data_IF_210544487796
#
_entry.id   IF_210544487796
#
_cell.length_a   1.000
_cell.length_b   1.000
_cell.length_c   1.000
_cell.angle_alpha   90.00
_cell.angle_beta   90.00
_cell.angle_gamma   90.00
#
_symmetry.space_group_name_H-M   'P 1'
#
loop_
_entity.id
_entity.type
_entity.pdbx_description
1 polymer ?
#
# COMPACT_ATOMS: atom_id res chain seq x y z
N UNK A 1 -21.86 -3.58 19.55
CA UNK A 1 -20.78 -2.36 18.99
C UNK A 1 -19.67 -3.09 19.69
N UNK A 2 -18.59 -3.56 18.96
CA UNK A 2 -17.25 -3.93 19.97
C UNK A 2 -16.11 -2.68 20.06
N UNK A 3 -16.05 -2.16 20.55
CA UNK A 3 -15.43 -0.98 20.88
C UNK A 3 -13.84 -1.21 19.52
N UNK A 4 -13.30 -0.44 18.76
CA UNK A 4 -12.64 -0.43 17.84
C UNK A 4 -11.21 -0.49 19.16
N UNK A 5 -10.48 -1.70 17.97
CA UNK A 5 -9.04 -2.01 18.71
C UNK A 5 -8.41 -0.92 19.24
N UNK A 6 -7.36 -0.58 20.26
CA UNK A 6 -6.45 0.74 20.52
C UNK A 6 -5.82 0.68 19.73
N UNK A 7 -5.03 1.45 18.79
CA UNK A 7 -3.74 1.70 18.10
C UNK A 7 -2.43 1.39 19.06
N UNK A 8 -1.21 0.76 18.21
CA UNK A 8 -0.37 -0.07 18.99
C UNK A 8 0.46 0.94 19.49
N UNK A 9 0.55 2.41 19.12
CA UNK A 9 1.32 3.57 19.05
C UNK A 9 0.89 4.60 18.28
N UNK A 10 1.78 5.47 18.30
CA UNK A 10 1.42 6.53 17.55
C UNK A 10 1.87 6.87 16.29
N UNK A 11 0.41 7.00 15.89
CA UNK A 11 0.35 7.33 14.42
C UNK A 11 0.82 8.25 13.89
N UNK A 12 1.30 9.03 14.18
CA UNK A 12 2.40 10.21 13.52
C UNK A 12 3.66 9.67 13.46
N UNK A 13 4.34 8.75 14.32
CA UNK A 13 5.36 8.07 14.02
C UNK A 13 5.62 6.86 12.95
N UNK A 14 4.39 7.19 12.49
CA UNK A 14 4.45 6.00 10.94
C UNK A 14 4.83 6.73 10.06
N UNK A 15 5.88 6.18 9.16
CA UNK A 15 6.73 6.64 7.74
C UNK A 15 7.10 5.36 6.74
N UNK A 16 6.06 5.81 5.38
CA UNK A 16 7.02 4.86 4.60
C UNK A 16 8.16 4.83 4.01
N UNK A 17 9.14 3.67 4.07
CA UNK A 17 10.44 3.48 3.40
C UNK A 17 10.39 2.89 1.85
N UNK A 18 10.72 3.38 0.73
CA UNK A 18 10.40 3.15 -0.50
C UNK A 18 11.88 3.06 -1.16
N UNK A 19 11.76 1.57 -1.36
CA UNK A 19 12.78 0.60 -2.10
C UNK A 19 12.68 -0.13 -2.98
N UNK A 20 13.69 -0.20 -3.86
CA UNK A 20 14.07 -0.83 -5.33
C UNK A 20 14.68 -1.71 -5.40
N UNK A 21 14.40 -3.01 -5.77
CA UNK A 21 15.96 -3.85 -5.74
C UNK A 21 16.35 -3.68 -7.49
N UNK A 22 17.50 -3.26 -7.37
CA UNK A 22 18.11 -3.39 -8.57
C UNK A 22 19.48 -4.55 -8.83
N UNK A 23 18.73 -5.80 -9.11
CA UNK A 23 19.75 -7.68 -8.93
C UNK A 23 20.28 -6.74 -10.77
N UNK A 24 21.94 -6.43 -10.11
CA UNK A 24 22.62 -6.76 -11.61
C UNK A 24 22.58 -8.09 -12.40
N UNK A 25 21.59 -8.68 -11.90
CA UNK A 25 21.06 -10.09 -12.97
C UNK A 25 20.73 -9.91 -14.15
N UNK A 26 21.38 -10.52 -15.40
CA UNK A 26 20.90 -10.41 -16.48
C UNK A 26 19.52 -11.48 -16.64
N UNK A 27 18.49 -11.18 -15.65
CA UNK A 27 16.88 -11.30 -16.12
C UNK A 27 16.20 -10.31 -17.55
N UNK A 28 16.07 -11.84 -18.15
CA UNK A 28 15.47 -11.22 -19.02
C UNK A 28 14.63 -9.85 -19.32
N UNK A 29 13.87 -9.99 -18.41
CA UNK A 29 12.86 -8.49 -18.05
C UNK A 29 13.45 -7.44 -17.28
N UNK A 30 14.38 -7.03 -16.75
CA UNK A 30 14.65 -6.06 -15.60
C UNK A 30 14.56 -5.20 -16.10
N UNK A 31 14.80 -4.90 -17.55
CA UNK A 31 14.29 -3.18 -17.72
C UNK A 31 12.80 -2.47 -18.32
N UNK A 32 11.81 -3.98 -18.03
CA UNK A 32 10.21 -4.24 -18.24
C UNK A 32 9.51 -4.09 -16.78
N UNK A 33 9.94 -4.70 -15.89
CA UNK A 33 9.34 -5.30 -14.86
C UNK A 33 10.58 -4.77 -13.61
N UNK A 34 9.97 -3.37 -12.93
CA UNK A 34 10.39 -3.29 -11.65
C UNK A 34 9.80 -3.45 -10.91
N UNK A 35 10.44 -4.30 -9.33
CA UNK A 35 9.76 -4.34 -8.14
C UNK A 35 9.80 -3.43 -7.03
N UNK A 36 8.77 -2.98 -6.66
CA UNK A 36 9.37 -1.82 -5.61
C UNK A 36 8.61 -2.45 -4.02
N UNK A 37 9.27 -2.17 -3.33
CA UNK A 37 8.95 -2.69 -2.26
C UNK A 37 9.12 -1.64 -0.69
N UNK A 38 7.72 -1.58 -0.36
CA UNK A 38 7.58 -0.58 0.58
C UNK A 38 7.12 -1.02 1.62
N UNK A 39 8.13 -0.44 2.98
CA UNK A 39 7.93 -1.17 4.12
C UNK A 39 7.15 0.07 5.03
N UNK A 40 6.09 -0.08 5.70
CA UNK A 40 5.13 1.03 6.64
C UNK A 40 6.29 0.79 8.05
N UNK A 41 6.83 1.86 8.59
CA UNK A 41 7.44 1.50 9.63
C UNK A 41 7.07 2.57 10.55
N UNK A 42 7.31 2.18 12.08
CA UNK A 42 6.67 2.52 13.36
C UNK A 42 7.97 2.92 13.96
N UNK A 43 8.12 4.32 14.74
CA UNK A 43 9.20 4.86 15.13
C UNK A 43 8.90 4.66 16.35
N UNK A 44 9.80 4.14 17.47
CA UNK A 44 9.75 4.05 18.96
C UNK A 44 10.84 4.43 19.57
N UNK A 45 10.92 5.54 20.74
CA UNK A 45 11.86 5.52 21.25
C UNK A 45 12.16 4.50 22.35
N UNK A 46 13.48 3.98 22.89
CA UNK A 46 13.36 3.27 23.73
C UNK A 46 14.93 3.79 24.48
N UNK A 47 14.42 3.57 25.46
CA UNK A 47 15.78 4.04 26.35
C UNK A 47 16.62 2.79 26.63
N UNK A 48 17.68 2.64 26.31
CA UNK A 48 19.16 2.02 26.68
C UNK A 48 19.38 1.46 27.81
N UNK A 49 18.31 1.73 28.65
CA UNK A 49 18.57 0.97 30.03
C UNK A 49 17.57 0.22 30.93
N UNK A 50 17.91 -1.27 31.02
CA UNK A 50 17.06 -2.50 31.82
C UNK A 50 17.59 -1.71 33.05
N UNK A 51 18.26 -0.90 33.59
CA UNK A 51 18.60 -0.89 35.08
C UNK A 51 17.87 0.95 35.86
N UNK A 52 16.69 1.09 36.00
CA UNK A 52 16.32 2.11 36.62
C UNK A 52 14.75 1.94 36.73
N UNK A 53 14.34 1.79 38.44
CA UNK A 53 12.54 1.23 38.90
C UNK A 53 12.34 3.43 38.48
N UNK A 54 11.92 3.51 37.51
CA UNK A 54 11.54 4.71 37.12
C UNK A 54 11.05 4.55 35.58
N UNK A 55 9.78 4.83 35.88
CA UNK A 55 8.17 4.82 34.53
C UNK A 55 8.92 5.63 33.37
N UNK A 56 8.86 4.88 32.00
CA UNK A 56 9.39 4.81 30.79
C UNK A 56 8.43 6.36 30.05
N UNK A 57 7.55 6.75 30.97
CA UNK A 57 6.91 7.65 30.88
C UNK A 57 7.40 9.77 30.81
N UNK A 58 8.23 9.53 31.39
CA UNK A 58 8.88 11.30 31.64
C UNK A 58 9.99 11.60 30.66
N UNK A 59 10.55 10.55 29.18
CA UNK A 59 11.67 11.47 28.99
C UNK A 59 10.76 12.10 27.70
N UNK A 60 10.79 13.56 28.15
CA UNK A 60 10.27 14.64 27.39
C UNK A 60 11.27 15.45 26.55
N UNK A 61 12.36 15.12 26.58
CA UNK A 61 13.82 15.54 26.29
C UNK A 61 14.21 15.20 24.55
N UNK A 62 13.78 15.97 23.78
CA UNK A 62 14.39 15.87 22.28
C UNK A 62 15.85 15.30 22.20
N UNK A 63 16.35 15.84 23.48
CA UNK A 63 17.89 15.40 23.67
C UNK A 63 18.48 14.30 24.73
N UNK A 64 17.62 13.73 25.05
CA UNK A 64 17.91 12.16 25.64
C UNK A 64 18.90 11.40 25.28
N UNK A 65 20.18 11.23 25.30
CA UNK A 65 21.71 10.72 25.13
C UNK A 65 21.33 9.13 25.14
N UNK A 66 20.58 8.46 26.29
CA UNK A 66 19.83 7.34 25.99
C UNK A 66 19.08 6.91 25.34
N UNK A 67 18.23 7.33 24.83
CA UNK A 67 16.83 7.38 24.20
C UNK A 67 17.73 6.80 22.62
N UNK A 68 17.39 5.28 22.23
CA UNK A 68 17.65 5.00 20.95
C UNK A 68 16.28 5.01 19.87
N UNK A 69 16.51 5.69 18.57
CA UNK A 69 15.29 5.29 18.28
C UNK A 69 15.05 4.21 17.20
N UNK A 70 13.89 2.97 17.67
CA UNK A 70 13.92 1.51 16.99
C UNK A 70 12.88 1.82 16.19
N UNK A 71 13.36 1.28 14.58
CA UNK A 71 12.30 1.02 14.03
C UNK A 71 11.66 -0.05 13.48
N UNK A 72 10.17 -0.11 14.38
CA UNK A 72 9.41 -1.71 14.05
C UNK A 72 8.91 -1.29 13.03
N UNK A 73 8.50 -3.00 12.06
CA UNK A 73 7.91 -3.12 11.38
C UNK A 73 6.34 -3.11 11.64
N UNK A 74 5.76 -2.55 10.47
CA UNK A 74 3.90 -1.58 10.98
C UNK A 74 3.18 -2.21 9.44
N UNK A 75 3.88 -2.80 8.75
CA UNK A 75 3.49 -3.39 7.40
C UNK A 75 4.18 -3.37 6.02
N UNK A 76 3.36 -3.89 5.29
CA UNK A 76 4.53 -3.34 3.68
C UNK A 76 3.60 -3.45 2.40
N UNK A 77 4.15 -3.07 1.41
CA UNK A 77 3.44 -2.82 0.34
C UNK A 77 4.32 -3.38 -1.02
N UNK A 78 4.19 -4.25 -1.56
CA UNK A 78 4.40 -4.37 -3.22
C UNK A 78 4.24 -4.02 -4.06
N UNK A 79 4.51 -3.15 -4.90
CA UNK A 79 4.63 -2.69 -6.22
C UNK A 79 5.10 -3.33 -7.58
N UNK A 80 4.36 -3.40 -8.55
CA UNK A 80 5.71 -3.41 -9.86
C UNK A 80 5.11 -2.34 -11.18
N UNK A 81 6.48 -1.66 -11.40
CA UNK A 81 6.12 -1.06 -11.98
C UNK A 81 6.54 -1.70 -13.82
N UNK A 82 5.61 -2.01 -14.78
CA UNK A 82 5.49 -2.63 -16.12
C UNK A 82 5.71 -1.26 -16.98
N UNK A 83 7.12 -1.69 -17.89
CA UNK A 83 7.69 -0.22 -18.94
C UNK A 83 7.08 -1.01 -19.73
N UNK A 84 5.95 -0.78 -20.76
CA UNK A 84 5.40 -0.56 -21.97
C UNK A 84 6.19 -0.02 -23.24
N UNK A 85 6.95 0.62 -23.00
CA UNK A 85 7.64 1.71 -23.96
C UNK A 85 8.96 0.89 -24.24
N UNK A 86 9.11 -0.50 -23.69
CA UNK A 86 10.63 -1.01 -23.14
C UNK A 86 10.65 -2.22 -24.23
N UNK A 87 11.66 -2.90 -24.93
CA UNK A 87 11.44 -3.51 -26.00
C UNK A 87 11.35 -5.32 -25.96
N UNK A 88 10.67 -5.20 -24.87
CA UNK A 88 10.32 -6.78 -23.99
C UNK A 88 8.95 -6.48 -24.05
N UNK A 89 8.15 -7.49 -24.17
CA UNK A 89 6.66 -7.39 -23.77
C UNK A 89 6.40 -7.24 -22.39
N UNK A 90 5.73 -6.74 -22.19
CA UNK A 90 5.16 -6.14 -20.51
C UNK A 90 4.08 -7.59 -19.90
N UNK A 91 3.31 -8.17 -20.80
CA UNK A 91 2.63 -9.24 -20.84
C UNK A 91 3.70 -10.38 -20.35
N UNK A 92 4.64 -10.49 -21.23
CA UNK A 92 5.28 -11.82 -20.68
C UNK A 92 5.80 -11.99 -19.26
N UNK A 93 6.54 -10.45 -19.37
CA UNK A 93 7.15 -10.39 -17.84
C UNK A 93 6.16 -10.25 -16.63
N UNK A 94 5.18 -10.09 -16.83
CA UNK A 94 4.11 -10.03 -15.60
C UNK A 94 4.05 -11.52 -15.23
N UNK A 95 3.78 -12.01 -16.62
CA UNK A 95 3.14 -13.77 -16.15
C UNK A 95 4.26 -14.60 -16.27
N UNK A 96 5.85 -14.56 -16.06
CA UNK A 96 6.97 -14.73 -15.73
C UNK A 96 7.13 -14.90 -14.10
N UNK A 97 6.68 -13.95 -13.38
CA UNK A 97 6.65 -12.59 -12.35
C UNK A 97 6.19 -13.82 -11.14
N UNK A 98 4.28 -13.73 -11.46
CA UNK A 98 3.53 -14.55 -10.83
C UNK A 98 2.24 -14.64 -11.52
N UNK A 99 1.24 -15.95 -10.74
CA UNK A 99 0.13 -15.82 -11.17
C UNK A 99 -0.51 -14.88 -11.19
N UNK A 100 -0.56 -13.75 -9.98
CA UNK A 100 -0.85 -12.62 -9.39
C UNK A 100 -1.10 -11.80 -10.26
N UNK A 101 0.29 -11.35 -11.26
CA UNK A 101 0.15 -10.97 -12.12
C UNK A 101 0.10 -11.01 -13.20
N UNK A 102 0.03 -12.51 -13.56
CA UNK A 102 -0.50 -12.86 -15.36
C UNK A 102 -2.17 -12.18 -14.79
N UNK A 103 -3.07 -12.43 -14.04
CA UNK A 103 -4.59 -12.34 -14.13
C UNK A 103 -4.61 -11.19 -14.35
N UNK A 104 -3.54 -10.28 -13.94
CA UNK A 104 -4.14 -8.72 -14.05
C UNK A 104 -3.38 -8.39 -15.89
N UNK A 105 -2.02 -8.60 -16.13
CA UNK A 105 -2.05 -8.81 -17.45
C UNK A 105 -2.90 -9.13 -18.58
N UNK A 106 -3.55 -10.44 -18.16
CA UNK A 106 -4.71 -11.12 -19.03
C UNK A 106 -5.87 -10.45 -19.21
N UNK A 107 -6.39 -9.09 -18.16
CA UNK A 107 -6.78 -8.03 -18.00
C UNK A 107 -6.75 -6.78 -18.72
N UNK A 108 -5.63 -6.66 -18.81
CA UNK A 108 -5.57 -5.03 -19.51
C UNK A 108 -4.57 -4.95 -20.34
N UNK A 109 -3.51 -6.27 -20.35
CA UNK A 109 -2.67 -6.42 -21.91
C UNK A 109 -2.76 -6.99 -22.90
N UNK A 110 -2.76 -6.94 -23.86
CA UNK A 110 -2.50 -7.47 -25.16
C UNK A 110 -1.50 -8.31 -25.40
N UNK A 111 -1.74 -9.98 -25.50
CA UNK A 111 -1.02 -11.04 -25.12
C UNK A 111 0.04 -10.89 -26.78
N UNK A 112 -0.23 -10.28 -27.84
CA UNK A 112 0.45 -10.22 -28.97
C UNK A 112 1.35 -9.16 -28.90
N UNK A 113 1.06 -8.17 -28.16
CA UNK A 113 1.64 -6.73 -28.77
C UNK A 113 2.43 -6.44 -27.61
N UNK A 114 1.37 -6.82 -25.94
CA UNK A 114 2.36 -6.52 -24.77
C UNK A 114 2.01 -5.10 -24.36
N UNK A 115 0.91 -4.24 -25.23
CA UNK A 115 0.72 -2.99 -24.97
C UNK A 115 -0.73 -2.85 -24.10
N UNK A 116 -1.52 -2.23 -23.72
CA UNK A 116 -2.18 -2.18 -23.21
C UNK A 116 -3.27 -2.90 -24.66
N UNK A 117 -4.60 -3.10 -23.95
CA UNK A 117 -5.64 -3.40 -24.45
C UNK A 117 -6.25 -2.35 -25.08
N UNK A 118 -7.00 -2.58 -26.45
CA UNK A 118 -8.09 -1.26 -26.70
C UNK A 118 -9.09 -0.93 -25.87
N UNK A 119 -10.23 -1.80 -25.00
CA UNK A 119 -11.01 -1.58 -24.07
C UNK A 119 -10.06 -1.20 -22.89
N UNK A 120 -9.19 -1.13 -22.74
CA UNK A 120 -8.63 -0.71 -21.16
C UNK A 120 -8.05 0.53 -21.33
N UNK A 121 -7.32 0.87 -22.71
CA UNK A 121 -6.71 2.05 -23.24
C UNK A 121 -7.45 3.20 -23.19
N UNK A 122 -8.72 2.90 -23.87
CA UNK A 122 -10.12 3.92 -24.23
C UNK A 122 -10.32 4.65 -22.74
N UNK A 123 -10.31 3.87 -21.44
CA UNK A 123 -10.62 4.09 -19.80
C UNK A 123 -9.36 5.50 -19.65
N UNK A 124 -8.34 5.50 -20.53
CA UNK A 124 -7.10 5.74 -20.04
C UNK A 124 -6.83 7.40 -20.81
N UNK A 125 -6.83 8.26 -19.97
CA UNK A 125 -6.19 9.19 -21.10
C UNK A 125 -4.71 8.57 -20.88
N UNK A 126 -4.18 9.62 -22.78
CA UNK A 126 -2.74 9.58 -22.64
C UNK A 126 -2.00 10.30 -22.31
N UNK A 127 -1.58 10.18 -21.10
CA UNK A 127 -0.56 10.28 -20.35
C UNK A 127 0.69 9.79 -19.45
N UNK A 128 1.82 9.18 -19.41
CA UNK A 128 2.33 8.61 -19.84
C UNK A 128 2.29 7.15 -20.32
N UNK A 129 3.44 6.17 -20.04
CA UNK A 129 3.37 4.61 -20.51
C UNK A 129 3.38 3.76 -19.71
N UNK A 130 4.00 3.70 -18.63
CA UNK A 130 3.96 2.70 -17.54
C UNK A 130 2.83 2.10 -17.15
N UNK A 131 2.29 0.77 -16.69
CA UNK A 131 1.25 0.25 -15.78
C UNK A 131 2.00 0.31 -14.17
N UNK A 132 1.28 0.86 -13.01
CA UNK A 132 1.68 0.28 -11.94
C UNK A 132 0.96 -0.23 -11.60
N UNK A 133 1.52 -1.60 -11.16
CA UNK A 133 0.36 -2.40 -10.48
C UNK A 133 0.88 -2.22 -9.05
N UNK A 134 -0.44 -2.41 -8.16
CA UNK A 134 -0.36 -2.26 -6.37
C UNK A 134 -0.62 -4.11 -6.55
N UNK A 135 0.33 -4.77 -5.95
CA UNK A 135 0.05 -6.28 -6.06
C UNK A 135 -0.51 -6.45 -4.46
N UNK A 136 0.58 -6.21 -3.57
CA UNK A 136 0.23 -6.68 -1.98
C UNK A 136 0.56 -5.42 -1.12
N UNK A 137 -0.97 -5.40 -0.23
CA UNK A 137 -0.76 -4.13 0.58
C UNK A 137 -1.11 -5.54 1.99
N UNK A 138 0.12 -4.97 3.39
CA UNK A 138 -0.56 -6.02 4.57
C UNK A 138 0.34 -4.76 5.39
N UNK A 139 -0.55 -4.66 6.26
CA UNK A 139 -0.54 -3.68 7.42
C UNK A 139 -0.14 -5.14 8.45
N UNK A 140 0.11 -5.02 9.66
CA UNK A 140 0.61 -5.66 10.98
C UNK A 140 -0.38 -6.06 11.91
N UNK A 141 -0.80 -6.47 12.20
CA UNK A 141 -3.05 -6.80 13.10
C UNK A 141 -3.13 -6.05 13.59
N UNK A 142 -2.30 -5.38 14.82
CA UNK A 142 -2.43 -4.20 15.97
C UNK A 142 -2.62 -2.94 14.81
N UNK A 143 -2.45 -2.60 13.35
CA UNK A 143 -2.69 -1.33 12.91
C UNK A 143 -3.99 -1.38 12.10
N UNK A 144 -4.41 -2.70 11.81
CA UNK A 144 -5.45 -3.11 10.95
C UNK A 144 -6.67 -2.44 11.70
N UNK A 145 -8.04 -2.40 10.76
CA UNK A 145 -9.09 -1.54 11.03
C UNK A 145 -9.34 0.13 11.45
N UNK A 146 -8.29 1.05 11.24
CA UNK A 146 -8.25 2.06 11.64
C UNK A 146 -8.29 3.06 10.29
N UNK A 147 -8.43 2.46 9.00
CA UNK A 147 -8.11 2.69 8.03
C UNK A 147 -7.05 3.46 7.71
N UNK A 148 -5.83 3.15 8.64
CA UNK A 148 -4.36 3.48 8.19
C UNK A 148 -4.12 2.88 6.72
N UNK A 149 -4.08 1.51 6.51
CA UNK A 149 -3.94 1.25 5.16
C UNK A 149 -4.17 1.71 3.75
N UNK A 150 -5.10 2.85 3.95
CA UNK A 150 -5.59 3.25 2.65
C UNK A 150 -5.26 4.43 2.46
N UNK A 151 -4.73 5.30 3.99
CA UNK A 151 -4.38 6.61 3.64
C UNK A 151 -2.53 6.08 3.20
N UNK A 152 -2.03 5.20 3.52
CA UNK A 152 -0.78 4.93 3.61
C UNK A 152 -0.61 4.62 2.19
N UNK A 153 -1.20 3.72 1.14
CA UNK A 153 -1.31 3.18 0.34
C UNK A 153 -1.16 4.42 -1.25
N UNK A 154 -2.09 5.34 -0.41
CA UNK A 154 -2.67 6.46 -1.57
C UNK A 154 -1.13 7.34 -1.31
N UNK A 155 -0.58 7.38 0.01
CA UNK A 155 0.88 8.01 -0.29
C UNK A 155 1.89 7.06 -1.11
N UNK A 156 1.65 6.30 -0.99
CA UNK A 156 2.89 5.30 -1.88
C UNK A 156 2.74 5.41 -3.39
N UNK A 157 1.22 5.02 -3.79
CA UNK A 157 0.65 5.44 -5.27
C UNK A 157 0.95 6.34 -5.63
N UNK A 158 0.65 7.67 -5.14
CA UNK A 158 0.85 8.88 -5.37
C UNK A 158 2.79 9.10 -5.93
N UNK A 159 3.83 8.36 -4.86
CA UNK A 159 4.86 8.59 -4.82
C UNK A 159 5.53 7.87 -6.11
N UNK A 160 4.89 6.71 -6.69
CA UNK A 160 5.42 5.83 -7.71
C UNK A 160 4.53 5.82 -8.51
N UNK A 161 3.59 6.39 -8.86
CA UNK A 161 2.55 6.73 -10.34
C UNK A 161 3.18 7.39 -11.13
N UNK A 162 4.44 8.12 -10.92
CA UNK A 162 4.90 9.33 -11.77
C UNK A 162 5.39 8.03 -12.72
N UNK A 163 5.19 8.62 -14.50
CA UNK A 163 5.20 7.73 -15.40
C UNK A 163 4.05 7.07 -15.67
N UNK A 164 3.54 6.26 -14.72
CA UNK A 164 2.39 5.53 -15.08
C UNK A 164 1.28 5.86 -16.10
N UNK A 165 0.49 5.25 -16.88
CA UNK A 165 -0.43 5.69 -17.19
C UNK A 165 -1.59 5.02 -16.45
N UNK A 166 -1.58 4.00 -15.67
CA UNK A 166 -2.76 3.64 -15.34
C UNK A 166 -1.93 2.83 -14.07
N UNK A 167 -2.51 2.69 -12.63
CA UNK A 167 -2.13 1.88 -11.43
C UNK A 167 -3.40 1.16 -11.37
N UNK A 168 -3.11 -0.19 -11.55
CA UNK A 168 -3.95 -1.46 -10.78
C UNK A 168 -4.23 -2.10 -9.59
N UNK A 169 -5.15 -2.75 -9.30
CA UNK A 169 -4.73 -3.77 -8.45
C UNK A 169 -5.95 -4.84 -8.33
N UNK A 170 -5.94 -6.01 -7.85
CA UNK A 170 -7.26 -7.12 -7.67
C UNK A 170 -7.23 -6.99 -6.25
N UNK A 171 -8.15 -6.52 -5.58
CA UNK A 171 -8.32 -6.59 -3.70
C UNK A 171 -8.58 -7.86 -3.82
N UNK A 172 -7.90 -8.87 -2.84
CA UNK A 172 -7.75 -9.92 -2.43
C UNK A 172 -7.23 -10.14 -1.08
N UNK A 173 -7.87 -11.22 -0.05
CA UNK A 173 -6.85 -11.39 0.89
C UNK A 173 -5.83 -12.07 0.62
N UNK A 174 -4.69 -11.57 0.84
CA UNK A 174 -3.74 -12.83 0.33
C UNK A 174 -2.73 -13.13 1.40
N UNK A 175 -3.28 -12.75 2.79
CA UNK A 175 -3.34 -13.77 4.49
C UNK A 175 -4.29 -14.94 4.94
N UNK A 176 -3.94 -16.12 4.61
CA UNK A 176 -4.93 -17.06 4.83
C UNK A 176 -4.46 -18.55 5.79
N UNK A 177 -3.30 -17.59 6.21
CA UNK A 177 -2.74 -18.63 6.93
C UNK A 177 -2.88 -18.56 8.67
N UNK A 178 -3.83 -18.02 9.02
CA UNK A 178 -4.51 -18.40 10.55
C UNK A 178 -5.81 -18.44 10.73
N UNK A 179 -6.63 -18.50 10.11
CA UNK A 179 -8.48 -18.23 9.76
C UNK A 179 -8.46 -18.69 8.51
N UNK A 180 -8.93 -19.90 8.35
CA UNK A 180 -9.62 -20.43 7.25
C UNK A 180 -11.20 -19.26 7.37
N UNK A 181 -11.23 -18.52 7.03
CA UNK A 181 -12.90 -17.65 6.77
C UNK A 181 -14.00 -18.78 6.15
N UNK A 182 -14.24 -19.55 6.98
CA UNK A 182 -15.38 -20.99 6.11
C UNK A 182 -16.45 -20.47 5.59
N UNK A 183 -17.00 -19.19 5.52
CA UNK A 183 -18.12 -18.42 5.15
C UNK A 183 -17.94 -17.44 3.84
N UNK A 184 -18.42 -18.21 2.78
CA UNK A 184 -18.56 -16.71 1.61
C UNK A 184 -19.54 -15.99 1.99
N UNK A 185 -19.61 -15.28 2.93
CA UNK A 185 -20.71 -14.27 3.26
C UNK A 185 -19.67 -13.79 4.01
N UNK A 186 -18.74 -14.40 4.36
CA UNK A 186 -17.82 -13.61 5.84
C UNK A 186 -16.28 -12.98 4.35
N UNK A 187 -16.23 -13.75 4.04
CA UNK A 187 -15.11 -13.90 2.45
C UNK A 187 -15.57 -12.26 1.85
N UNK A 188 -17.31 -12.37 1.24
CA UNK A 188 -17.77 -11.18 0.85
C UNK A 188 -17.67 -10.11 1.20
N UNK A 189 -17.99 -9.77 2.77
CA UNK A 189 -17.82 -8.77 3.73
C UNK A 189 -16.58 -8.29 3.82
N UNK A 190 -15.30 -8.57 3.55
CA UNK A 190 -13.85 -8.75 3.97
C UNK A 190 -13.39 -8.14 2.56
N UNK A 191 -14.06 -8.89 1.69
CA UNK A 191 -13.39 -8.22 0.19
C UNK A 191 -14.25 -7.24 -0.23
N UNK A 192 -15.41 -6.73 0.09
CA UNK A 192 -15.96 -5.95 0.07
C UNK A 192 -15.71 -4.54 0.50
N UNK A 193 -14.51 -4.52 1.96
CA UNK A 193 -14.22 -3.58 3.04
C UNK A 193 -13.07 -3.27 2.34
N UNK A 194 -12.44 -4.30 1.94
CA UNK A 194 -10.74 -3.78 1.43
C UNK A 194 -11.29 -3.51 0.06
N UNK A 195 -12.06 -3.81 -1.15
CA UNK A 195 -12.72 -2.81 -2.02
C UNK A 195 -13.10 -0.91 -1.86
N UNK A 196 -14.12 -1.28 -0.73
CA UNK A 196 -14.54 -0.12 -0.27
C UNK A 196 -13.46 0.86 0.36
N UNK A 197 -12.05 -0.22 0.82
CA UNK A 197 -11.17 1.02 0.72
C UNK A 197 -10.13 1.50 -0.30
N UNK A 198 -10.11 0.82 -1.53
CA UNK A 198 -9.67 1.19 -2.82
C UNK A 198 -10.46 2.02 -3.43
N UNK A 199 -11.77 2.12 -3.57
CA UNK A 199 -12.63 3.61 -3.91
C UNK A 199 -12.42 4.79 -2.87
N UNK A 200 -12.42 4.67 -2.50
CA UNK A 200 -11.45 6.01 -1.11
C UNK A 200 -10.04 6.59 -1.56
N UNK A 201 -9.23 5.50 -2.32
CA UNK A 201 -8.22 6.31 -2.92
C UNK A 201 -8.51 6.77 -4.41
N UNK A 202 -9.21 6.22 -5.01
CA UNK A 202 -9.60 7.06 -6.30
C UNK A 202 -10.40 5.52 -7.50
N UNK A 203 -9.52 4.40 -7.00
CA UNK A 203 -9.81 3.29 -7.72
C UNK A 203 -11.48 2.92 -8.60
N UNK A 204 -11.45 2.59 -9.45
CA UNK A 204 -12.82 2.49 -10.19
C UNK A 204 -12.47 1.27 -10.63
N UNK A 205 -13.63 0.21 -10.45
CA UNK A 205 -13.81 -0.76 -11.26
C UNK A 205 -13.89 -1.12 -12.76
N UNK A 206 -12.99 -1.96 -12.97
CA UNK A 206 -12.88 -2.30 -14.54
C UNK A 206 -13.93 -3.50 -14.95
N UNK A 207 -13.30 -4.50 -14.49
CA UNK A 207 -13.46 -5.63 -14.78
C UNK A 207 -13.64 -7.13 -13.77
N UNK A 208 -14.38 -7.79 -13.55
CA UNK A 208 -14.78 -8.76 -12.49
C UNK A 208 -14.21 -8.66 -10.93
N UNK A 209 -12.57 -8.48 -10.65
CA UNK A 209 -12.27 -7.97 -9.35
C UNK A 209 -11.27 -7.40 -9.80
N UNK A 210 -10.82 -6.70 -10.67
CA UNK A 210 -9.80 -5.83 -11.16
C UNK A 210 -10.52 -4.02 -10.86
N UNK A 211 -9.65 -3.57 -10.18
CA UNK A 211 -9.69 -1.98 -10.43
C UNK A 211 -8.19 -1.20 -10.84
N UNK A 212 -8.58 0.02 -11.30
CA UNK A 212 -8.07 0.68 -11.67
C UNK A 212 -7.88 2.20 -11.23
N UNK A 213 -6.96 2.90 -11.41
CA UNK A 213 -6.60 4.28 -11.13
C UNK A 213 -6.01 5.36 -12.16
N UNK A 214 -6.64 6.05 -12.73
CA UNK A 214 -5.76 6.82 -13.90
C UNK A 214 -4.99 7.85 -12.91
N UNK A 215 -3.99 8.33 -12.92
CA UNK A 215 -3.16 9.63 -12.25
C UNK A 215 -3.49 10.51 -13.42
N UNK A 216 -4.05 10.83 -14.39
CA UNK A 216 -4.30 11.98 -14.96
C UNK A 216 -6.04 12.61 -14.64
N UNK A 217 -6.62 11.74 -13.77
CA UNK A 217 -7.44 12.12 -13.06
C UNK A 217 -7.52 13.41 -12.52
N UNK A 218 -8.77 14.19 -12.44
CA UNK A 218 -8.65 15.05 -11.55
C UNK A 218 -9.07 15.48 -9.74
N UNK A 219 -9.89 13.92 -9.49
CA UNK A 219 -10.09 14.19 -8.15
C UNK A 219 -8.93 13.24 -7.30
N UNK A 220 -8.16 12.53 -8.26
CA UNK A 220 -7.09 11.96 -7.05
C UNK A 220 -6.16 12.59 -6.37
N UNK A 221 -5.86 13.55 -7.09
CA UNK A 221 -5.32 14.97 -5.78
C UNK A 221 -6.42 15.14 -4.58
N UNK A 222 -7.56 15.45 -4.92
CA UNK A 222 -8.75 15.58 -3.97
C UNK A 222 -8.90 14.43 -2.37
N UNK A 223 -8.97 13.20 -3.39
CA UNK A 223 -9.17 11.67 -2.77
C UNK A 223 -8.20 11.47 -2.12
N UNK A 224 -6.76 11.97 -2.22
CA UNK A 224 -6.06 11.52 -1.36
C UNK A 224 -6.00 12.71 -0.51
N UNK A 225 -6.12 13.79 -0.65
CA UNK A 225 -6.42 14.91 0.47
C UNK A 225 -7.33 14.73 1.66
N UNK A 226 -8.12 13.75 1.14
CA UNK A 226 -9.55 13.45 1.85
C UNK A 226 -8.61 12.16 2.80
N UNK A 227 -7.93 11.13 2.25
CA UNK A 227 -7.59 10.06 2.80
C UNK A 227 -6.70 10.93 3.99
N UNK A 228 -5.66 11.64 3.84
CA UNK A 228 -4.45 12.34 4.84
C UNK A 228 -5.55 13.42 5.60
N UNK A 229 -6.79 13.90 5.48
CA UNK A 229 -7.12 14.61 6.83
C UNK A 229 -7.49 13.93 7.18
N UNK A 230 -8.08 12.57 7.07
CA UNK A 230 -8.86 11.07 8.14
C UNK A 230 -7.61 10.54 8.24
N UNK A 231 -6.43 10.71 7.96
CA UNK A 231 -5.21 10.35 8.76
C UNK A 231 -5.10 11.11 10.21
N UNK A 232 -5.08 12.27 9.69
CA UNK A 232 -4.69 13.33 11.00
C UNK A 232 -5.97 13.38 12.00
N UNK A 233 -6.94 12.64 11.58
CA UNK A 233 -7.85 12.11 12.62
C UNK A 233 -7.59 11.72 13.59
N UNK A 234 -7.70 10.56 12.81
CA UNK A 234 -6.76 9.62 14.01
C UNK A 234 -5.63 9.87 14.82
N UNK A 235 -4.94 10.44 14.39
CA UNK A 235 -3.17 11.24 15.27
C UNK A 235 -4.32 12.13 16.10
N UNK A 236 -5.55 12.97 16.04
CA UNK A 236 -5.72 13.69 16.45
C UNK A 236 -6.59 12.68 17.74
N UNK A 237 -7.38 11.81 17.67
CA UNK A 237 -8.27 10.55 18.21
C UNK A 237 -7.34 10.02 19.43
N UNK A 238 -5.76 10.03 19.01
CA UNK A 238 -4.96 8.89 19.30
C UNK A 238 -4.40 9.89 20.69
N UNK A 239 -4.17 11.34 20.33
CA UNK A 239 -3.26 12.10 20.95
C UNK A 239 -4.32 13.01 22.24
N UNK A 240 -5.56 12.61 21.95
CA UNK A 240 -6.73 12.59 22.91
C UNK A 240 -6.61 11.68 23.99
N UNK A 241 -6.88 10.63 23.48
CA UNK A 241 -6.82 9.52 24.33
C UNK A 241 -5.46 9.53 25.21
N UNK A 242 -4.51 9.52 24.46
CA UNK A 242 -3.07 9.54 25.72
C UNK A 242 -2.77 10.55 26.56
N UNK A 243 -3.49 11.96 26.09
CA UNK A 243 -3.18 12.84 27.26
C UNK A 243 -4.57 12.67 28.36
N UNK A 244 -5.74 11.66 28.62
CA UNK A 244 -6.63 11.88 29.29
C UNK A 244 -5.72 10.49 30.38
N UNK A 245 -6.22 11.57 31.76
CA UNK A 245 -5.49 11.19 32.77
C UNK A 245 -6.87 9.61 33.58
N UNK A 246 -6.52 8.48 33.73
CA UNK A 246 -7.33 7.98 34.71
C UNK A 246 -7.72 8.45 35.57
#
# INVERSE_FOLDING_TARGET
MTKPPALPGDPTELHLHISYNDELGDTPHADTLERWNVAVLHRRRTHRDDRGPGTVADCDGTDCLSCTVEEAAAGSMTFYRVHLDRSRSGYAAMAEESEDLYEIAQAVLDPATGYYTEEFSEQLEYTGSALLVMDRVTLERPWRGHGIGAALAAEAIHRLMLGARAVVCSPGVSDLSGTRLRDQGEWDRVVGKIAGGWELIGFRRFRDTLYFLSPAWPDVEEERTALRRKFLRIEAAWAAQSSSPP
#
